data_IF_319594525136
#
_entry.id   IF_319594525136
#
_cell.length_a   1.000
_cell.length_b   1.000
_cell.length_c   1.000
_cell.angle_alpha   90.00
_cell.angle_beta   90.00
_cell.angle_gamma   90.00
#
_symmetry.space_group_name_H-M   'P 1'
#
loop_
_entity.id
_entity.type
_entity.pdbx_description
1 polymer ?
#
# COMPACT_ATOMS: atom_id res chain seq x y z
N UNK A 1 -2.26 58.14 49.90
CA UNK A 1 -2.27 58.22 48.10
C UNK A 1 -2.33 56.27 47.82
N UNK A 2 -2.83 55.42 47.27
CA UNK A 2 -3.21 54.45 46.14
C UNK A 2 -3.06 54.19 44.90
N UNK A 3 -2.27 53.74 44.35
CA UNK A 3 -1.79 53.37 43.21
C UNK A 3 -2.78 52.11 42.34
N UNK A 4 -3.67 52.93 41.48
CA UNK A 4 -4.30 52.03 40.56
C UNK A 4 -3.33 50.94 39.54
N UNK A 5 -3.44 49.87 39.72
CA UNK A 5 -2.96 48.90 38.65
C UNK A 5 -3.64 49.38 37.37
N UNK A 6 -2.95 49.08 36.41
CA UNK A 6 -3.65 49.20 34.71
C UNK A 6 -3.91 47.95 34.90
N UNK A 7 -4.97 47.69 34.40
CA UNK A 7 -4.97 45.73 33.92
C UNK A 7 -5.74 45.94 32.36
N UNK A 8 -5.89 46.61 31.82
CA UNK A 8 -6.23 46.95 30.67
C UNK A 8 -5.65 46.30 29.23
N UNK A 9 -3.97 46.49 29.85
CA UNK A 9 -2.80 46.38 28.70
C UNK A 9 -2.77 45.04 28.07
N UNK A 10 -3.12 44.05 29.65
CA UNK A 10 -2.52 42.96 29.00
C UNK A 10 -3.52 42.09 28.41
N UNK A 11 -5.13 42.40 28.77
CA UNK A 11 -6.42 41.46 27.71
C UNK A 11 -6.08 41.68 26.45
N UNK A 12 -5.67 43.15 25.74
CA UNK A 12 -5.04 43.52 24.66
C UNK A 12 -4.34 42.72 23.29
N UNK A 13 -3.49 42.48 24.35
CA UNK A 13 -2.16 41.72 24.16
C UNK A 13 -2.49 40.22 23.74
N UNK A 14 -3.39 39.47 24.60
CA UNK A 14 -3.62 38.35 24.62
C UNK A 14 -4.47 37.93 23.12
N UNK A 15 -5.62 38.81 23.18
CA UNK A 15 -6.72 39.08 21.90
C UNK A 15 -5.86 38.80 20.72
N UNK A 16 -5.22 39.64 20.69
CA UNK A 16 -4.14 39.63 19.28
C UNK A 16 -3.15 39.24 18.89
N UNK A 17 -2.95 38.41 19.71
CA UNK A 17 -1.66 37.13 19.94
C UNK A 17 -3.00 35.61 19.24
N UNK A 18 -3.87 35.90 20.20
CA UNK A 18 -5.05 34.87 19.79
C UNK A 18 -5.52 34.88 18.41
N UNK A 19 -5.73 35.92 18.02
CA UNK A 19 -6.23 35.81 16.41
C UNK A 19 -5.13 36.01 16.02
N UNK A 20 -3.74 36.05 16.24
CA UNK A 20 -2.65 36.26 14.99
C UNK A 20 -2.74 34.55 14.74
N UNK A 21 -3.13 33.63 15.75
CA UNK A 21 -2.80 32.42 15.85
C UNK A 21 -3.74 31.69 15.06
N UNK A 22 -4.87 32.04 14.84
CA UNK A 22 -6.02 31.30 14.48
C UNK A 22 -6.15 31.97 12.65
N UNK A 23 -5.62 32.77 12.47
CA UNK A 23 -5.09 33.58 10.98
C UNK A 23 -3.83 32.47 10.46
N UNK A 24 -2.88 31.94 11.41
CA UNK A 24 -2.05 31.14 11.02
C UNK A 24 -2.90 29.59 10.97
N UNK A 25 -3.36 29.39 11.59
CA UNK A 25 -3.86 27.73 11.46
C UNK A 25 -5.03 28.08 10.13
N UNK A 26 -5.56 29.04 9.85
CA UNK A 26 -6.54 29.04 8.58
C UNK A 26 -5.79 28.76 7.34
N UNK A 27 -4.36 29.33 7.28
CA UNK A 27 -3.82 29.04 6.03
C UNK A 27 -2.83 27.99 6.19
N UNK A 28 -3.15 26.93 6.56
CA UNK A 28 -2.42 25.63 6.35
C UNK A 28 -3.48 24.76 6.05
N UNK A 29 -4.62 24.87 5.82
CA UNK A 29 -5.53 23.58 5.51
C UNK A 29 -5.98 23.61 4.29
N UNK A 30 -5.04 24.72 3.59
CA UNK A 30 -5.77 24.74 1.71
C UNK A 30 -4.55 24.61 1.07
N UNK A 31 -3.37 24.15 1.55
CA UNK A 31 -2.62 23.83 0.79
C UNK A 31 -2.56 22.11 0.38
N UNK A 32 -3.37 21.52 0.79
CA UNK A 32 -3.84 20.10 0.46
C UNK A 32 -4.56 19.95 -1.25
N UNK A 33 -5.14 20.96 -1.42
CA UNK A 33 -5.97 20.92 -2.79
C UNK A 33 -5.19 20.31 -3.69
N UNK A 34 -5.85 19.52 -4.47
CA UNK A 34 -5.53 18.69 -5.90
C UNK A 34 -4.40 18.78 -6.23
N UNK A 35 -3.16 17.73 -6.58
CA UNK A 35 -2.26 17.67 -6.99
C UNK A 35 -2.19 17.43 -8.67
N UNK A 36 -3.31 17.28 -9.03
CA UNK A 36 -4.09 17.82 -10.21
C UNK A 36 -5.01 18.27 -10.81
N UNK A 37 -4.74 19.17 -11.74
CA UNK A 37 -5.51 20.03 -12.17
C UNK A 37 -6.97 18.90 -12.50
N UNK A 38 -8.35 19.61 -12.10
CA UNK A 38 -9.93 19.48 -12.56
C UNK A 38 -9.55 19.45 -13.95
N UNK A 39 -10.29 17.69 -14.65
CA UNK A 39 -10.11 17.85 -15.92
C UNK A 39 -11.26 18.69 -16.89
N UNK A 40 -11.03 18.81 -17.59
CA UNK A 40 -11.96 19.82 -18.72
C UNK A 40 -12.73 18.49 -19.08
N UNK A 41 -14.11 18.87 -19.41
CA UNK A 41 -15.03 17.81 -19.93
C UNK A 41 -14.40 18.12 -21.65
N UNK A 42 -14.00 17.06 -22.33
CA UNK A 42 -14.18 17.34 -23.51
C UNK A 42 -14.92 17.86 -24.81
N UNK A 43 -14.89 18.69 -25.30
CA UNK A 43 -15.68 19.34 -26.58
C UNK A 43 -15.67 17.79 -27.52
N UNK A 44 -16.83 17.93 -28.02
CA UNK A 44 -17.00 16.81 -29.46
C UNK A 44 -15.72 17.01 -29.96
N UNK A 45 -15.05 15.66 -30.46
CA UNK A 45 -14.42 14.89 -30.96
C UNK A 45 -13.53 14.19 -31.24
N UNK A 46 -12.71 13.66 -31.75
CA UNK A 46 -11.87 11.84 -31.50
C UNK A 46 -10.69 12.14 -31.41
N UNK A 47 -10.17 10.46 -31.20
CA UNK A 47 -9.00 10.16 -31.01
C UNK A 47 -8.23 9.90 -32.54
N UNK A 48 -6.94 10.92 -32.60
CA UNK A 48 -6.99 10.21 -33.99
C UNK A 48 -5.10 10.02 -34.02
N UNK A 49 -4.59 9.15 -34.41
CA UNK A 49 -3.60 8.63 -34.70
C UNK A 49 -2.51 9.59 -35.43
N UNK A 50 -0.83 10.35 -34.33
CA UNK A 50 -0.35 11.04 -35.20
C UNK A 50 0.71 10.46 -35.09
N UNK A 51 1.64 9.75 -36.08
CA UNK A 51 2.57 8.93 -36.23
C UNK A 51 2.97 7.99 -34.66
N UNK A 52 3.63 7.96 -33.77
CA UNK A 52 3.36 6.86 -32.73
C UNK A 52 2.72 7.03 -31.83
N UNK A 53 2.07 8.47 -31.90
CA UNK A 53 0.99 8.76 -30.46
C UNK A 53 -0.10 9.07 -30.80
N UNK A 54 -1.18 9.45 -29.77
CA UNK A 54 -2.51 9.54 -30.13
C UNK A 54 -2.72 11.09 -29.88
N UNK A 55 -3.13 11.66 -30.55
CA UNK A 55 -3.93 13.40 -30.18
C UNK A 55 -5.51 13.10 -30.01
N UNK A 56 -6.41 13.71 -29.48
CA UNK A 56 -7.49 14.34 -29.64
C UNK A 56 -7.68 15.46 -30.23
N UNK A 57 -7.99 15.35 -31.69
CA UNK A 57 -9.05 16.61 -32.49
C UNK A 57 -10.21 16.89 -32.03
N UNK A 58 -10.78 17.87 -32.13
CA UNK A 58 -11.97 18.80 -31.84
C UNK A 58 -12.33 18.40 -33.10
N UNK A 59 -14.08 18.79 -33.07
CA UNK A 59 -14.69 19.22 -34.48
C UNK A 59 -14.34 20.46 -34.88
N UNK A 60 -13.62 21.50 -34.23
CA UNK A 60 -13.14 22.40 -35.33
C UNK A 60 -11.45 22.27 -35.56
N UNK A 61 -11.27 20.98 -35.82
CA UNK A 61 -10.05 20.75 -35.75
C UNK A 61 -9.07 21.42 -35.35
N UNK A 62 -9.08 21.90 -34.09
CA UNK A 62 -8.10 21.85 -33.31
C UNK A 62 -7.72 20.52 -32.62
N UNK A 63 -6.75 20.82 -31.83
CA UNK A 63 -6.30 19.71 -31.31
C UNK A 63 -5.90 19.70 -29.33
N UNK A 64 -6.20 19.02 -28.74
CA UNK A 64 -5.88 18.97 -27.23
C UNK A 64 -4.64 19.07 -26.85
N UNK A 65 -4.12 20.87 -25.95
CA UNK A 65 -2.60 20.71 -25.82
C UNK A 65 -2.34 20.69 -24.54
N UNK A 66 -1.41 20.38 -23.26
CA UNK A 66 -1.20 20.93 -22.28
C UNK A 66 -2.53 20.74 -21.19
N UNK A 67 -3.49 19.81 -21.08
CA UNK A 67 -4.67 19.67 -21.11
C UNK A 67 -5.06 18.31 -20.27
N UNK A 68 -5.85 18.62 -19.05
CA UNK A 68 -6.71 17.53 -18.71
C UNK A 68 -7.93 16.99 -19.40
N UNK A 69 -8.18 16.09 -20.02
CA UNK A 69 -9.90 15.58 -20.71
C UNK A 69 -10.43 14.73 -20.10
N UNK A 70 -11.59 14.91 -19.50
CA UNK A 70 -12.47 13.39 -19.47
C UNK A 70 -13.44 13.52 -20.19
N UNK A 71 -12.68 12.15 -20.80
CA UNK A 71 -13.52 11.58 -22.26
C UNK A 71 -14.12 10.44 -22.01
N UNK A 72 -15.69 10.21 -22.09
CA UNK A 72 -15.95 8.61 -21.66
C UNK A 72 -15.91 8.14 -20.40
N UNK A 73 -15.98 9.16 -19.27
CA UNK A 73 -15.69 9.04 -17.86
C UNK A 73 -14.07 8.35 -17.26
N UNK A 74 -13.11 8.67 -18.54
CA UNK A 74 -11.89 8.55 -18.55
C UNK A 74 -10.98 9.87 -18.90
N UNK A 75 -10.06 9.97 -17.51
CA UNK A 75 -9.18 11.34 -17.67
C UNK A 75 -7.81 10.68 -18.27
N UNK A 76 -7.89 11.75 -19.21
CA UNK A 76 -6.74 11.56 -20.43
C UNK A 76 -5.86 12.64 -19.80
N UNK A 77 -4.44 12.84 -20.38
CA UNK A 77 -3.85 14.14 -20.70
C UNK A 77 -2.88 14.36 -22.02
N UNK A 78 -2.97 15.31 -22.20
CA UNK A 78 -2.11 15.74 -23.43
C UNK A 78 -0.96 16.62 -23.60
N UNK A 79 0.07 16.62 -23.98
CA UNK A 79 0.83 17.23 -23.41
C UNK A 79 1.36 18.71 -24.34
N UNK A 80 2.46 19.19 -24.43
CA UNK A 80 2.22 20.59 -25.13
C UNK A 80 2.82 20.19 -26.75
N UNK A 81 2.75 19.20 -26.74
CA UNK A 81 2.65 18.72 -28.56
C UNK A 81 1.44 18.15 -28.90
N UNK A 82 0.31 17.89 -27.82
CA UNK A 82 -0.58 17.63 -27.99
C UNK A 82 -1.23 15.88 -28.40
N UNK A 83 0.28 14.98 -27.73
CA UNK A 83 0.35 14.01 -27.45
C UNK A 83 -0.16 13.10 -26.47
N UNK A 84 -1.25 12.27 -26.40
CA UNK A 84 -1.76 11.46 -24.78
C UNK A 84 -0.51 10.69 -24.30
N UNK A 85 -0.58 11.11 -23.14
CA UNK A 85 0.59 9.91 -22.08
C UNK A 85 -0.16 9.21 -22.11
N UNK A 86 0.87 7.96 -21.85
CA UNK A 86 1.01 6.73 -20.79
C UNK A 86 2.03 6.30 -20.11
N UNK A 87 1.90 5.39 -19.63
CA UNK A 87 3.13 4.75 -18.08
C UNK A 87 2.93 5.94 -17.38
N UNK A 88 4.03 6.05 -16.47
CA UNK A 88 4.63 7.13 -15.54
C UNK A 88 4.77 8.29 -15.66
N UNK A 89 4.37 9.33 -15.33
CA UNK A 89 4.61 10.77 -14.91
C UNK A 89 4.55 11.90 -13.83
N UNK A 90 5.62 12.57 -13.62
CA UNK A 90 5.47 13.22 -12.53
C UNK A 90 4.68 14.59 -13.06
N UNK A 91 3.64 15.03 -12.03
CA UNK A 91 3.22 16.08 -11.55
C UNK A 91 3.23 16.66 -10.23
N UNK A 92 3.63 17.29 -10.67
CA UNK A 92 4.42 18.39 -8.85
C UNK A 92 4.50 17.62 -8.10
N UNK A 93 6.01 16.35 -7.65
CA UNK A 93 6.00 15.76 -6.89
C UNK A 93 5.84 14.69 -7.15
N UNK A 94 4.59 14.11 -7.38
CA UNK A 94 4.03 12.95 -7.57
C UNK A 94 3.59 12.12 -8.80
N UNK A 95 3.74 11.29 -8.66
CA UNK A 95 3.69 10.16 -9.55
C UNK A 95 2.48 9.38 -9.93
N UNK A 96 2.25 9.52 -11.86
CA UNK A 96 0.95 8.65 -11.83
C UNK A 96 1.29 8.26 -13.05
N UNK A 97 0.02 7.04 -13.02
CA UNK A 97 -0.24 6.03 -13.47
C UNK A 97 -0.91 5.94 -14.80
N UNK A 98 -0.46 6.57 -16.13
CA UNK A 98 -1.48 6.64 -17.32
C UNK A 98 -2.05 5.33 -17.68
N UNK A 99 -1.91 4.13 -17.51
CA UNK A 99 -2.40 3.13 -17.94
C UNK A 99 -1.01 2.35 -19.32
N UNK A 100 -1.17 1.54 -19.61
CA UNK A 100 -0.56 1.02 -21.16
C UNK A 100 -0.72 2.04 -22.26
N UNK A 101 0.01 1.68 -23.18
CA UNK A 101 -0.20 3.04 -24.55
C UNK A 101 -1.22 2.77 -24.93
N UNK A 102 -2.18 1.20 -25.11
CA UNK A 102 -3.14 1.43 -25.54
C UNK A 102 -4.60 2.04 -25.03
N UNK A 103 -4.49 1.92 -23.26
CA UNK A 103 -5.20 2.50 -22.49
C UNK A 103 -4.42 4.53 -22.62
N UNK A 104 -3.88 4.73 -22.19
CA UNK A 104 -3.55 6.15 -21.70
C UNK A 104 -4.48 7.05 -21.16
N UNK A 105 -4.85 6.34 -20.33
CA UNK A 105 -6.15 7.16 -19.39
C UNK A 105 -5.29 7.09 -17.94
N UNK A 106 -5.47 8.11 -16.98
CA UNK A 106 -4.90 7.87 -15.61
C UNK A 106 -6.03 7.02 -15.18
N UNK A 107 -4.75 5.89 -14.88
CA UNK A 107 -5.25 4.69 -13.21
C UNK A 107 -5.15 5.47 -11.83
N UNK A 108 -6.68 5.04 -11.59
CA UNK A 108 -6.81 5.22 -9.89
C UNK A 108 -7.39 4.18 -9.26
N UNK A 109 -7.05 4.02 -7.96
CA UNK A 109 -7.61 2.83 -6.80
C UNK A 109 -7.10 1.98 -7.62
N UNK A 110 -6.16 1.41 -7.86
CA UNK A 110 -5.69 -0.15 -8.47
C UNK A 110 -4.12 -0.53 -7.94
N UNK A 111 -3.98 -1.73 -8.05
CA UNK A 111 -2.77 -2.20 -8.17
C UNK A 111 -2.04 -2.10 -8.93
N UNK A 112 -0.95 -1.81 -9.71
CA UNK A 112 -0.22 -2.22 -10.87
C UNK A 112 0.97 -2.76 -11.26
N UNK A 113 1.03 -3.99 -11.58
CA UNK A 113 2.34 -4.07 -12.27
C UNK A 113 3.12 -3.96 -13.16
N UNK A 114 4.11 -3.60 -13.00
CA UNK A 114 4.85 -2.54 -13.92
C UNK A 114 6.43 -2.92 -13.92
N UNK A 115 6.93 -3.32 -15.06
CA UNK A 115 8.24 -4.18 -15.01
C UNK A 115 9.10 -4.78 -13.58
N UNK A 116 7.70 -5.83 -13.65
CA UNK A 116 8.39 -7.13 -12.47
C UNK A 116 7.73 -6.43 -11.56
N UNK A 117 7.65 -4.94 -10.96
CA UNK A 117 7.07 -4.51 -9.75
C UNK A 117 5.87 -4.40 -9.17
N UNK A 118 5.25 -4.17 -8.36
CA UNK A 118 3.78 -3.89 -7.64
C UNK A 118 3.92 -2.43 -7.03
N UNK A 119 2.92 -1.64 -7.49
CA UNK A 119 2.73 -0.36 -7.24
C UNK A 119 1.36 -0.35 -7.09
N UNK A 120 1.06 0.71 -6.68
CA UNK A 120 -0.30 0.62 -5.86
C UNK A 120 -0.51 2.62 -6.29
N UNK A 121 -1.73 3.14 -6.62
CA UNK A 121 -1.97 4.03 -7.04
C UNK A 121 -3.26 4.71 -6.50
N UNK A 122 -3.54 5.25 -5.62
CA UNK A 122 -5.08 6.37 -4.63
C UNK A 122 -5.81 6.52 -5.45
N UNK A 123 -7.21 6.97 -5.05
CA UNK A 123 -8.50 7.75 -5.60
C UNK A 123 -7.88 8.89 -5.94
N UNK A 124 -7.05 9.34 -6.00
CA UNK A 124 -6.37 11.04 -6.93
C UNK A 124 -5.53 10.66 -7.72
N UNK A 125 -5.76 8.61 -7.89
CA UNK A 125 -4.62 8.93 -9.41
C UNK A 125 -3.10 8.81 -8.50
N UNK A 126 -2.60 9.05 -7.83
CA UNK A 126 -1.17 9.48 -7.11
C UNK A 126 -0.60 7.92 -6.33
N UNK A 127 0.49 7.94 -6.44
CA UNK A 127 1.32 6.48 -6.31
C UNK A 127 1.46 6.27 -4.99
N UNK A 128 1.31 5.27 -4.22
CA UNK A 128 0.84 5.35 -2.66
C UNK A 128 2.67 4.82 -2.14
N UNK A 129 2.65 5.54 -1.36
CA UNK A 129 4.45 5.14 -0.57
C UNK A 129 4.06 4.68 0.91
N UNK A 130 4.76 3.59 1.60
CA UNK A 130 4.35 3.46 2.80
C UNK A 130 3.58 2.81 3.15
N UNK A 131 2.55 2.62 4.17
CA UNK A 131 1.62 0.96 4.48
C UNK A 131 0.03 1.92 3.60
N UNK A 132 0.11 0.67 3.16
CA UNK A 132 -1.40 0.20 2.37
C UNK A 132 -2.07 -0.90 2.56
N UNK A 133 -3.49 -0.52 3.08
CA UNK A 133 -4.39 -2.01 3.36
C UNK A 133 -5.66 -2.07 2.08
N UNK A 134 -5.41 -3.04 1.55
CA UNK A 134 -6.51 -3.13 0.08
C UNK A 134 -8.33 -3.24 0.99
N UNK A 135 -9.07 -3.26 -0.41
CA UNK A 135 -10.83 -3.43 0.06
C UNK A 135 -10.33 -5.04 0.98
N UNK A 136 -9.70 -5.67 0.92
CA UNK A 136 -9.86 -7.45 1.50
C UNK A 136 -8.96 -7.47 2.69
N UNK A 137 -8.12 -6.25 3.03
CA UNK A 137 -7.85 -6.67 4.39
C UNK A 137 -6.34 -6.65 4.03
N UNK A 138 -5.46 -7.00 3.09
CA UNK A 138 -4.75 -7.67 2.79
C UNK A 138 -3.67 -5.87 3.04
N UNK A 139 -2.37 -6.66 3.56
CA UNK A 139 -1.66 -5.16 3.58
C UNK A 139 -0.06 -5.75 2.90
N UNK A 140 0.13 -4.10 2.62
CA UNK A 140 1.62 -3.80 1.99
C UNK A 140 2.47 -3.00 2.32
N UNK A 141 3.37 -2.42 1.96
CA UNK A 141 4.25 -1.55 2.51
C UNK A 141 4.91 -0.97 0.81
N UNK A 142 4.67 0.01 0.46
CA UNK A 142 5.03 0.50 -0.69
C UNK A 142 6.76 1.39 -0.35
N UNK A 143 7.88 1.35 -0.77
CA UNK A 143 9.10 1.70 -0.59
C UNK A 143 8.90 3.58 -1.07
N UNK A 144 10.01 4.39 -0.95
CA UNK A 144 10.15 5.30 -0.84
C UNK A 144 9.96 5.55 -2.83
N UNK A 145 9.99 4.45 -3.55
CA UNK A 145 10.39 4.41 -4.96
C UNK A 145 9.02 4.11 -5.24
N UNK A 146 7.56 3.73 -4.74
CA UNK A 146 6.96 3.36 -4.52
C UNK A 146 6.38 1.62 -4.82
N UNK A 147 7.76 1.17 -5.06
CA UNK A 147 7.66 -0.56 -4.94
C UNK A 147 7.56 -1.08 -3.94
N UNK A 148 6.37 -2.11 -4.08
CA UNK A 148 5.79 -3.22 -2.87
C UNK A 148 6.92 -3.64 -2.97
N UNK A 149 7.38 -4.01 -1.62
CA UNK A 149 8.29 -4.68 -0.50
C UNK A 149 8.29 -6.21 -0.89
N UNK A 150 9.28 -7.03 -0.85
CA UNK A 150 8.97 -8.17 -0.87
C UNK A 150 9.74 -9.00 0.10
N UNK A 151 9.92 -10.54 0.79
CA UNK A 151 11.12 -10.96 1.45
C UNK A 151 10.73 -9.95 2.92
N UNK A 152 11.81 -10.56 3.41
CA UNK A 152 12.23 -9.90 4.85
C UNK A 152 12.39 -8.52 5.22
N UNK A 153 12.02 -7.41 5.99
CA UNK A 153 12.06 -6.14 5.92
C UNK A 153 11.80 -5.78 7.07
N UNK A 154 12.65 -4.93 8.03
CA UNK A 154 12.31 -4.44 9.12
C UNK A 154 11.97 -3.20 8.94
N UNK A 155 10.95 -2.92 9.43
CA UNK A 155 9.99 -1.42 9.14
C UNK A 155 10.19 -0.81 10.59
N UNK A 156 10.26 -0.08 11.24
CA UNK A 156 10.06 0.35 12.50
C UNK A 156 10.46 -0.16 13.58
N UNK A 157 11.60 -0.75 13.67
CA UNK A 157 11.95 -1.51 14.61
C UNK A 157 10.79 -3.41 14.62
N UNK A 158 10.05 -3.51 13.97
CA UNK A 158 9.59 -4.56 13.76
C UNK A 158 9.80 -5.45 12.06
N UNK A 159 10.23 -6.93 12.15
CA UNK A 159 10.38 -7.26 10.84
C UNK A 159 8.92 -8.04 10.08
N UNK A 160 8.41 -7.83 9.47
CA UNK A 160 7.70 -7.96 8.23
C UNK A 160 8.00 -8.95 7.33
N UNK A 161 7.06 -10.09 6.73
CA UNK A 161 7.51 -11.10 5.66
C UNK A 161 6.59 -10.48 4.90
N UNK A 162 7.01 -10.34 3.59
CA UNK A 162 6.04 -10.10 2.60
C UNK A 162 6.24 -11.42 1.09
N UNK A 163 4.90 -11.49 0.67
CA UNK A 163 5.36 -12.77 -0.44
C UNK A 163 5.92 -11.69 -1.63
N UNK A 164 5.64 -12.70 -2.84
CA UNK A 164 6.41 -12.02 -3.85
C UNK A 164 5.22 -11.06 -4.97
N UNK A 165 4.10 -11.16 -4.62
CA UNK A 165 3.18 -9.91 -5.00
C UNK A 165 2.74 -8.51 -3.65
N UNK A 166 3.87 -9.07 -3.00
CA UNK A 166 3.90 -7.53 -1.79
C UNK A 166 3.20 -7.55 -1.00
N UNK A 167 2.19 -8.70 -0.44
CA UNK A 167 1.28 -8.67 0.94
C UNK A 167 1.88 -9.59 2.08
N UNK A 168 1.97 -8.58 3.17
CA UNK A 168 2.43 -9.37 4.51
C UNK A 168 1.43 -10.58 4.57
N UNK A 169 2.65 -11.45 4.99
CA UNK A 169 2.16 -12.74 5.68
C UNK A 169 2.02 -13.00 7.10
N UNK A 170 2.87 -12.41 7.76
CA UNK A 170 3.47 -12.07 8.94
C UNK A 170 3.95 -11.38 9.67
N UNK A 171 4.47 -10.92 10.56
CA UNK A 171 5.24 -10.30 11.52
C UNK A 171 5.83 -11.42 12.25
N UNK A 172 7.45 -10.45 12.00
CA UNK A 172 8.22 -10.76 13.13
C UNK A 172 8.41 -10.86 14.41
N UNK A 173 7.95 -11.83 15.54
CA UNK A 173 8.38 -10.88 16.57
C UNK A 173 9.90 -10.63 16.67
N UNK A 174 10.48 -9.75 17.39
CA UNK A 174 11.40 -9.16 17.84
C UNK A 174 12.44 -9.78 18.91
N UNK A 175 12.14 -11.29 19.14
CA UNK A 175 12.68 -11.81 20.40
C UNK A 175 13.79 -13.10 19.41
N UNK A 176 15.00 -13.04 20.17
CA UNK A 176 15.97 -13.62 19.86
C UNK A 176 15.32 -15.32 20.47
N UNK A 177 14.74 -16.25 19.99
CA UNK A 177 14.93 -17.50 20.02
C UNK A 177 15.98 -18.00 20.24
N UNK A 178 16.37 -18.88 20.76
CA UNK A 178 17.81 -19.73 21.16
C UNK A 178 17.32 -21.22 20.28
N UNK A 179 15.70 -21.50 19.90
CA UNK A 179 15.70 -22.43 19.44
C UNK A 179 16.05 -22.28 17.62
N UNK A 180 16.15 -23.26 16.60
CA UNK A 180 17.02 -23.43 15.11
C UNK A 180 15.88 -22.95 14.71
N UNK A 181 14.66 -23.42 14.93
CA UNK A 181 13.13 -23.23 14.56
C UNK A 181 12.11 -22.51 15.01
N UNK A 182 11.11 -21.79 14.77
CA UNK A 182 10.29 -21.57 15.74
C UNK A 182 9.11 -21.03 14.49
N UNK A 183 7.44 -21.45 14.85
CA UNK A 183 6.64 -21.30 14.45
C UNK A 183 5.06 -20.88 15.51
N UNK A 184 5.08 -19.24 15.44
CA UNK A 184 3.49 -18.94 16.07
C UNK A 184 2.58 -18.90 15.15
N UNK A 185 1.67 -19.40 15.14
CA UNK A 185 -0.38 -19.39 14.23
C UNK A 185 -0.70 -18.66 15.11
N UNK A 186 -2.03 -18.17 14.49
CA UNK A 186 -3.51 -18.12 15.07
C UNK A 186 -3.88 -19.07 14.89
N UNK A 187 -4.35 -19.88 15.95
CA UNK A 187 -4.84 -21.36 15.60
C UNK A 187 -6.58 -21.03 14.94
N UNK A 188 -7.10 -20.21 15.15
CA UNK A 188 -8.68 -20.15 14.42
C UNK A 188 -8.34 -19.75 13.03
N UNK A 189 -7.62 -18.48 12.50
CA UNK A 189 -7.33 -18.25 11.29
C UNK A 189 -6.17 -19.12 10.26
N UNK A 190 -5.32 -20.13 11.21
CA UNK A 190 -4.02 -20.27 10.29
C UNK A 190 -2.93 -19.19 10.08
N UNK A 191 -3.25 -18.05 10.73
CA UNK A 191 -2.68 -16.84 10.17
C UNK A 191 -0.78 -17.20 10.85
N UNK A 192 0.16 -17.20 10.06
CA UNK A 192 1.49 -17.02 10.92
C UNK A 192 1.76 -15.32 11.41
N UNK A 193 1.89 -15.32 12.92
CA UNK A 193 2.09 -14.57 13.47
C UNK A 193 4.13 -14.60 13.84
N UNK A 194 4.21 -15.21 13.62
CA UNK A 194 5.91 -15.31 13.78
C UNK A 194 6.48 -16.64 13.04
N UNK A 195 7.28 -16.65 12.40
CA UNK A 195 8.27 -17.20 11.69
C UNK A 195 9.71 -17.44 12.08
N UNK A 196 10.63 -18.21 12.36
CA UNK A 196 11.92 -18.52 12.50
C UNK A 196 12.31 -20.27 11.74
N UNK A 197 13.10 -20.12 10.41
CA UNK A 197 13.48 -20.85 9.89
C UNK A 197 12.25 -22.11 9.80
N UNK A 198 10.97 -21.43 9.07
CA UNK A 198 9.50 -22.20 9.57
C UNK A 198 9.56 -23.00 8.36
N UNK A 199 10.23 -22.92 7.08
CA UNK A 199 9.82 -23.45 5.82
C UNK A 199 10.92 -24.70 5.40
N UNK A 200 12.23 -24.33 7.01
CA UNK A 200 13.28 -25.71 6.84
C UNK A 200 13.16 -26.59 7.36
N UNK A 201 13.73 -27.81 6.48
CA UNK A 201 13.09 -29.01 7.39
C UNK A 201 14.51 -29.44 8.57
N UNK A 202 13.22 -29.37 9.86
CA UNK A 202 14.03 -29.83 10.97
C UNK A 202 13.94 -31.25 11.18
N UNK A 203 14.73 -32.15 12.44
CA UNK A 203 14.05 -33.23 13.10
C UNK A 203 12.83 -33.00 13.91
N UNK A 204 11.88 -33.96 13.73
CA UNK A 204 10.78 -33.39 14.46
C UNK A 204 10.85 -34.06 16.31
N UNK A 205 11.97 -34.69 16.20
CA UNK A 205 12.00 -34.86 17.95
C UNK A 205 10.89 -35.63 18.41
N UNK A 206 10.26 -34.81 19.62
CA UNK A 206 9.03 -35.05 20.55
C UNK A 206 7.35 -34.18 19.65
N UNK A 207 7.84 -33.95 18.69
CA UNK A 207 6.51 -33.20 18.22
C UNK A 207 5.69 -34.68 17.62
N UNK A 208 6.62 -35.73 16.97
CA UNK A 208 6.19 -37.27 16.46
C UNK A 208 5.24 -37.77 17.32
N UNK A 209 5.69 -37.48 18.44
CA UNK A 209 4.88 -38.38 19.44
C UNK A 209 3.37 -37.43 19.96
N UNK A 210 3.32 -35.86 19.67
CA UNK A 210 2.37 -35.54 19.61
C UNK A 210 1.00 -36.00 18.46
N UNK A 211 2.47 -36.11 17.18
CA UNK A 211 1.10 -36.26 16.25
C UNK A 211 0.49 -37.28 16.09
N UNK A 212 1.25 -38.47 16.90
CA UNK A 212 0.73 -39.75 16.87
C UNK A 212 0.04 -39.90 17.87
N UNK A 213 -0.68 -39.19 18.76
CA UNK A 213 -1.35 -39.27 19.76
C UNK A 213 -2.51 -38.90 19.46
N UNK A 214 -2.35 -37.64 18.06
CA UNK A 214 -3.99 -36.84 17.91
C UNK A 214 -4.03 -37.78 16.72
N UNK A 215 -3.69 -38.52 15.91
CA UNK A 215 -4.08 -39.44 15.45
C UNK A 215 -4.49 -40.64 16.05
N UNK A 216 -4.31 -41.16 16.69
CA UNK A 216 -4.39 -42.12 17.58
C UNK A 216 -6.02 -41.90 18.29
N UNK A 217 -6.06 -40.80 18.78
CA UNK A 217 -7.35 -39.98 19.55
C UNK A 217 -8.54 -39.61 18.30
N UNK A 218 -7.91 -39.73 17.28
CA UNK A 218 -9.40 -39.21 16.26
C UNK A 218 -9.37 -40.83 15.37
N UNK A 219 -8.28 -41.44 15.20
CA UNK A 219 -8.71 -42.65 14.50
C UNK A 219 -9.29 -44.25 15.74
N UNK A 220 -8.79 -44.04 16.84
CA UNK A 220 -8.71 -45.04 17.81
C UNK A 220 -9.71 -44.60 18.75
N UNK A 221 -10.75 -45.94 19.08
CA UNK A 221 -11.66 -45.61 20.46
C UNK A 221 -10.69 -45.89 21.74
N UNK A 222 -10.62 -44.75 22.69
CA UNK A 222 -9.78 -45.02 23.95
C UNK A 222 -9.69 -45.67 24.53
N UNK A 223 -10.50 -47.17 24.52
CA UNK A 223 -10.69 -48.02 25.15
C UNK A 223 -10.18 -49.44 24.28
N UNK A 224 -9.65 -49.34 23.45
CA UNK A 224 -9.16 -50.00 22.48
C UNK A 224 -7.63 -50.51 22.66
N UNK A 225 -7.79 -51.56 22.78
CA UNK A 225 -5.69 -52.61 23.25
C UNK A 225 -5.90 -52.87 21.59
N UNK A 226 -4.49 -52.17 20.91
CA UNK A 226 -3.25 -52.21 20.26
C UNK A 226 -2.52 -53.13 20.77
N UNK A 227 -1.95 -54.34 19.79
CA UNK A 227 -0.67 -54.72 20.09
C UNK A 227 0.39 -53.76 19.64
N UNK A 228 1.10 -53.63 20.38
CA UNK A 228 2.32 -53.00 19.54
C UNK A 228 3.36 -53.58 19.63
N UNK A 229 3.90 -54.01 18.04
CA UNK A 229 4.97 -54.15 17.36
C UNK A 229 5.84 -53.45 17.96
N UNK A 230 6.82 -53.73 18.82
CA UNK A 230 8.47 -53.37 19.04
C UNK A 230 9.22 -53.88 17.67
N UNK A 231 9.25 -52.83 16.88
CA UNK A 231 10.46 -53.25 15.36
C UNK A 231 11.81 -52.37 16.49
N UNK A 232 12.72 -53.85 17.01
CA UNK A 232 14.02 -53.58 17.47
C UNK A 232 14.76 -52.97 16.06
N UNK A 233 14.63 -51.79 16.00
CA UNK A 233 16.05 -50.96 15.06
C UNK A 233 17.65 -51.99 15.70
N UNK A 234 17.13 -52.89 14.13
CA UNK A 234 19.09 -53.41 13.58
C UNK A 234 19.91 -52.21 13.16
N UNK A 235 20.70 -51.71 14.11
CA UNK A 235 22.18 -50.65 13.85
C UNK A 235 22.68 -51.89 13.29
#
# INVERSE_FOLDING_TARGET
MKRKRNHSLRSSVFIFLAALFLLFTCSVSTIYASTLQKPDIAASGKFVKDGDYWIYRYDDKTIAKNVFLKIDKKTYYFNKLGHRWCSWHTIKGKNYYFGTRSQGYLIKNSLIKYKGNYYYVGKDGAMVTGWYTDKSGKKYYFGKDGKAVTGKHKIKGTYYYFNQNGTVTHTGLNYSLSSDCALLMNADTGQIIYGKNENVAHANASTTKIMTCILALENCKLNEKSKVLLLRSIY
#
